data_IF_901275446983
#
_entry.id   IF_901275446983
#
_cell.length_a   1.000
_cell.length_b   1.000
_cell.length_c   1.000
_cell.angle_alpha   90.00
_cell.angle_beta   90.00
_cell.angle_gamma   90.00
#
_symmetry.space_group_name_H-M   'P 1'
#
loop_
_entity.id
_entity.type
_entity.pdbx_description
1 polymer ?
#
# COMPACT_ATOMS: atom_id res chain seq x y z
N UNK A 1 11.26 -18.14 -26.46
CA UNK A 1 11.61 -16.56 -25.74
C UNK A 1 12.85 -16.18 -25.99
N UNK A 2 13.09 -14.66 -26.39
CA UNK A 2 14.34 -13.95 -26.91
C UNK A 2 14.87 -14.07 -25.52
N UNK A 3 16.31 -13.66 -25.83
CA UNK A 3 17.60 -13.19 -24.95
C UNK A 3 17.11 -12.31 -23.99
N UNK A 4 16.27 -11.15 -24.91
CA UNK A 4 16.16 -9.82 -24.40
C UNK A 4 14.47 -9.83 -23.52
N UNK A 5 13.54 -11.18 -23.95
CA UNK A 5 12.30 -10.61 -22.33
C UNK A 5 12.92 -11.66 -21.50
N UNK A 6 13.89 -12.41 -21.34
CA UNK A 6 14.38 -13.72 -20.03
C UNK A 6 14.91 -12.08 -19.24
N UNK A 7 16.09 -11.38 -19.91
CA UNK A 7 16.65 -10.67 -19.12
C UNK A 7 15.72 -9.45 -18.63
N UNK A 8 14.82 -8.99 -19.14
CA UNK A 8 13.43 -8.33 -18.51
C UNK A 8 13.00 -8.73 -17.20
N UNK A 9 13.13 -9.81 -17.47
CA UNK A 9 12.39 -10.48 -16.11
C UNK A 9 13.33 -10.67 -14.79
N UNK A 10 14.56 -11.07 -15.14
CA UNK A 10 15.31 -11.51 -14.58
C UNK A 10 16.43 -10.18 -13.71
N UNK A 11 15.87 -8.92 -14.50
CA UNK A 11 16.92 -7.72 -13.80
C UNK A 11 16.05 -6.92 -12.63
N UNK A 12 14.80 -7.03 -12.41
CA UNK A 12 14.61 -6.35 -11.44
C UNK A 12 14.65 -7.09 -9.96
N UNK A 13 14.68 -8.40 -10.00
CA UNK A 13 15.62 -9.13 -9.00
C UNK A 13 16.56 -9.03 -8.84
N UNK A 14 17.50 -9.32 -10.00
CA UNK A 14 19.22 -8.47 -9.14
C UNK A 14 19.58 -7.21 -9.28
N UNK A 15 18.57 -6.12 -9.41
CA UNK A 15 18.94 -4.91 -8.58
C UNK A 15 18.17 -4.36 -7.63
N UNK A 16 17.21 -5.35 -6.83
CA UNK A 16 16.34 -5.07 -5.93
C UNK A 16 17.28 -5.25 -4.47
N UNK A 17 17.86 -4.07 -4.52
CA UNK A 17 18.44 -4.05 -2.76
C UNK A 17 17.40 -4.90 -1.49
N UNK A 18 16.40 -3.75 -1.83
CA UNK A 18 15.54 -4.35 -0.37
C UNK A 18 15.22 -5.89 -0.61
N UNK A 19 14.74 -6.60 -1.16
CA UNK A 19 14.85 -8.05 -1.78
C UNK A 19 15.65 -8.83 -1.02
N UNK A 20 17.19 -8.25 -1.70
CA UNK A 20 18.25 -9.31 -1.03
C UNK A 20 18.19 -8.52 0.52
N UNK A 21 18.04 -7.62 1.09
CA UNK A 21 18.07 -6.94 2.38
C UNK A 21 17.28 -8.32 3.22
N UNK A 22 15.77 -8.49 2.65
CA UNK A 22 14.91 -9.31 3.29
C UNK A 22 15.42 -10.76 3.27
N UNK A 23 16.43 -10.90 2.12
CA UNK A 23 16.70 -12.40 1.88
C UNK A 23 17.61 -12.54 3.10
N UNK A 24 18.63 -11.61 2.97
CA UNK A 24 19.42 -11.78 3.82
C UNK A 24 19.02 -12.06 5.46
N UNK A 25 18.42 -11.28 5.82
CA UNK A 25 17.75 -11.02 6.93
C UNK A 25 16.56 -12.26 7.68
N UNK A 26 16.02 -13.06 6.58
CA UNK A 26 15.24 -14.55 6.39
C UNK A 26 16.12 -15.41 6.71
N UNK A 27 17.21 -15.41 6.14
CA UNK A 27 18.29 -16.57 6.17
C UNK A 27 18.78 -16.64 7.99
N UNK A 28 19.47 -14.79 8.14
CA UNK A 28 20.24 -14.91 9.34
C UNK A 28 19.18 -15.50 10.47
N UNK A 29 17.67 -15.33 10.66
CA UNK A 29 16.83 -15.35 11.57
C UNK A 29 17.00 -17.05 11.70
N UNK A 30 16.63 -17.45 10.32
CA UNK A 30 16.15 -18.96 10.08
C UNK A 30 17.71 -19.97 10.16
N UNK A 31 18.96 -19.43 10.11
CA UNK A 31 20.41 -20.05 10.76
C UNK A 31 19.95 -19.94 12.11
N UNK A 32 19.42 -18.96 12.84
CA UNK A 32 19.86 -18.93 14.27
C UNK A 32 18.81 -19.56 14.76
N UNK A 33 17.37 -19.73 14.10
CA UNK A 33 16.30 -20.40 14.63
C UNK A 33 15.62 -21.31 13.76
N UNK A 34 16.33 -22.46 13.48
CA UNK A 34 15.99 -23.24 12.23
C UNK A 34 14.21 -23.77 12.63
N UNK A 35 13.69 -23.44 10.97
CA UNK A 35 12.18 -23.86 11.10
C UNK A 35 11.95 -24.92 10.27
N UNK A 36 11.35 -25.81 10.20
CA UNK A 36 10.74 -27.24 9.37
C UNK A 36 10.43 -26.00 7.87
N UNK A 37 10.36 -26.54 6.71
CA UNK A 37 10.47 -25.73 5.44
C UNK A 37 9.30 -25.82 5.51
N UNK A 38 8.39 -26.58 5.71
CA UNK A 38 6.80 -26.65 5.60
C UNK A 38 5.99 -25.48 6.43
N UNK A 39 6.55 -25.13 7.41
CA UNK A 39 6.56 -24.42 8.12
C UNK A 39 6.33 -22.78 7.45
N UNK A 40 7.60 -22.35 6.64
CA UNK A 40 7.34 -20.99 5.66
C UNK A 40 6.62 -21.18 4.65
N UNK A 41 6.12 -21.98 4.64
CA UNK A 41 4.52 -21.81 3.64
C UNK A 41 3.65 -21.13 4.22
N UNK A 42 3.31 -21.52 5.14
CA UNK A 42 2.20 -21.55 6.31
C UNK A 42 2.65 -19.95 6.76
N UNK A 43 3.73 -19.13 6.91
CA UNK A 43 3.75 -17.64 6.85
C UNK A 43 3.21 -16.97 5.94
N UNK A 44 3.28 -17.41 4.44
CA UNK A 44 3.25 -16.47 3.49
C UNK A 44 1.26 -16.23 3.66
N UNK A 45 0.75 -15.10 3.54
CA UNK A 45 -0.49 -14.56 2.84
C UNK A 45 -0.52 -15.05 2.03
N UNK A 46 -1.30 -16.11 1.38
CA UNK A 46 -1.40 -16.51 0.22
C UNK A 46 -2.93 -15.49 -0.67
N UNK A 47 -3.82 -15.58 -0.02
CA UNK A 47 -4.74 -14.21 -0.60
C UNK A 47 -4.15 -13.06 -0.81
N UNK A 48 -3.59 -11.86 0.29
CA UNK A 48 -2.77 -10.88 0.01
C UNK A 48 -1.95 -10.75 -1.31
N UNK A 49 -1.06 -12.15 -1.18
CA UNK A 49 -0.21 -12.38 -2.73
C UNK A 49 -1.01 -12.42 -4.03
N UNK A 50 -1.99 -13.16 -3.97
CA UNK A 50 -2.63 -13.24 -5.06
C UNK A 50 -3.67 -12.08 -5.16
N UNK A 51 -4.29 -11.48 -4.37
CA UNK A 51 -4.75 -10.01 -4.63
C UNK A 51 -3.84 -9.03 -4.96
N UNK A 52 -2.70 -9.00 -4.67
CA UNK A 52 -1.32 -7.80 -5.19
C UNK A 52 -1.00 -8.36 -6.90
N UNK A 53 -1.05 -9.82 -7.01
CA UNK A 53 -0.63 -10.31 -8.23
C UNK A 53 -2.06 -9.83 -9.94
N UNK A 54 -2.89 -9.76 -8.85
CA UNK A 54 -4.41 -9.85 -9.58
C UNK A 54 -4.36 -7.97 -9.88
N UNK A 55 -4.34 -7.09 -8.76
CA UNK A 55 -4.29 -5.66 -9.02
C UNK A 55 -3.15 -5.41 -9.59
N UNK A 56 -1.93 -5.83 -9.58
CA UNK A 56 -0.75 -5.15 -10.39
C UNK A 56 -1.46 -5.50 -12.47
N UNK A 57 -1.95 -6.71 -12.10
CA UNK A 57 -2.27 -6.95 -13.61
C UNK A 57 -3.02 -6.23 -14.08
N UNK A 58 -4.31 -6.03 -13.60
CA UNK A 58 -5.64 -5.39 -13.98
C UNK A 58 -5.21 -4.04 -14.03
N UNK A 59 -4.17 -3.78 -13.61
CA UNK A 59 -3.95 -1.54 -13.32
C UNK A 59 -3.22 -1.90 -14.28
N UNK A 60 -2.31 -2.63 -15.01
CA UNK A 60 -1.00 -2.80 -16.09
C UNK A 60 -2.05 -2.90 -16.95
N UNK A 61 -2.80 -3.55 -17.26
CA UNK A 61 -3.95 -3.76 -18.23
C UNK A 61 -4.50 -2.45 -18.75
N UNK A 62 -4.96 -1.88 -17.48
CA UNK A 62 -5.65 0.05 -17.65
C UNK A 62 -4.57 0.76 -18.45
N UNK A 63 -3.15 0.78 -18.04
CA UNK A 63 -2.19 1.78 -18.32
C UNK A 63 -1.60 1.08 -19.53
N UNK A 64 -1.92 -0.28 -19.86
CA UNK A 64 -1.30 -0.25 -21.52
C UNK A 64 -2.95 0.04 -22.48
N UNK A 65 -3.84 0.20 -21.90
CA UNK A 65 -5.03 0.86 -22.79
C UNK A 65 -4.83 2.25 -23.28
N UNK A 66 -4.33 3.01 -22.76
CA UNK A 66 -3.77 4.43 -22.25
C UNK A 66 -4.90 5.23 -21.66
N UNK A 67 -5.91 4.74 -20.82
CA UNK A 67 -6.84 5.11 -20.25
C UNK A 67 -6.36 6.19 -19.22
N UNK A 68 -5.01 5.99 -18.75
CA UNK A 68 -4.54 7.09 -17.55
C UNK A 68 -3.54 8.31 -18.48
N UNK A 69 -3.33 8.18 -19.81
CA UNK A 69 -3.01 9.46 -20.14
C UNK A 69 -4.18 10.57 -20.39
N UNK A 70 -5.49 9.50 -21.08
CA UNK A 70 -6.60 10.39 -21.52
C UNK A 70 -7.21 11.03 -20.32
N UNK A 71 -7.39 10.81 -18.87
CA UNK A 71 -7.82 11.22 -17.62
C UNK A 71 -6.87 12.32 -17.38
N UNK A 72 -4.69 11.70 -17.44
CA UNK A 72 -4.20 12.52 -17.14
C UNK A 72 -4.70 14.15 -17.81
N UNK A 73 -4.76 13.73 -18.71
CA UNK A 73 -4.60 15.13 -19.59
C UNK A 73 -6.08 16.24 -19.78
N UNK A 74 -6.78 15.23 -19.18
CA UNK A 74 -8.07 16.06 -18.58
C UNK A 74 -7.88 16.64 -17.50
N UNK A 75 -7.34 15.94 -16.33
CA UNK A 75 -6.83 16.65 -15.11
C UNK A 75 -5.83 17.65 -15.21
N UNK A 76 -4.85 18.03 -15.98
CA UNK A 76 -4.03 18.94 -16.10
C UNK A 76 -4.60 19.54 -16.54
N UNK A 77 -5.59 19.44 -18.26
CA UNK A 77 -6.51 21.11 -18.15
C UNK A 77 -7.26 21.91 -17.55
N UNK A 78 -7.87 20.66 -16.44
CA UNK A 78 -8.71 21.41 -15.34
C UNK A 78 -8.18 22.20 -14.32
N UNK A 79 -7.45 21.58 -14.07
CA UNK A 79 -6.26 22.08 -12.65
C UNK A 79 -4.72 22.50 -13.57
N UNK A 80 -4.34 23.92 -12.99
CA UNK A 80 -3.25 24.40 -13.96
C UNK A 80 -2.80 24.83 -12.98
N UNK A 81 -2.73 24.83 -11.27
CA UNK A 81 -1.77 25.03 -10.34
C UNK A 81 -1.27 23.97 -9.60
N UNK A 82 0.22 23.88 -9.70
CA UNK A 82 0.79 22.41 -8.64
C UNK A 82 -0.17 21.89 -7.58
N UNK A 83 -0.90 23.13 -6.42
CA UNK A 83 -1.25 23.10 -5.00
C UNK A 83 -1.77 22.52 -5.39
N UNK A 84 -3.14 23.24 -6.25
CA UNK A 84 -4.33 22.55 -6.43
C UNK A 84 -4.39 21.08 -6.94
N UNK A 85 -3.62 20.66 -7.95
CA UNK A 85 -3.63 19.30 -8.31
C UNK A 85 -3.03 18.53 -7.54
N UNK A 86 -2.16 18.97 -6.55
CA UNK A 86 -1.41 18.27 -5.09
C UNK A 86 -3.21 17.52 -4.67
N UNK A 87 -3.61 18.43 -3.99
CA UNK A 87 -4.57 18.42 -2.69
C UNK A 87 -5.62 17.42 -3.80
N UNK A 88 -6.15 17.47 -5.05
CA UNK A 88 -7.23 16.55 -5.89
C UNK A 88 -6.56 15.06 -5.63
N UNK A 89 -5.26 15.32 -6.17
CA UNK A 89 -4.46 13.71 -6.20
C UNK A 89 -4.66 13.36 -4.21
N UNK A 90 -4.29 14.17 -3.65
CA UNK A 90 -4.07 13.50 -2.39
C UNK A 90 -5.44 13.06 -1.62
N UNK A 91 -6.64 14.29 -2.23
CA UNK A 91 -7.63 13.94 -1.24
C UNK A 91 -8.46 12.56 -1.94
N UNK A 92 -8.33 12.74 -3.48
CA UNK A 92 -8.46 11.71 -4.40
C UNK A 92 -8.43 10.34 -3.61
N UNK A 93 -6.81 10.45 -3.39
CA UNK A 93 -6.02 9.00 -3.12
C UNK A 93 -6.81 8.26 -1.67
N UNK A 94 -7.01 9.21 -0.52
CA UNK A 94 -7.84 8.94 0.56
C UNK A 94 -9.16 8.88 0.38
N UNK A 95 -9.97 9.06 -0.65
CA UNK A 95 -11.54 8.94 -0.94
C UNK A 95 -11.31 7.81 -1.39
N UNK A 96 -10.48 7.01 -2.19
CA UNK A 96 -10.30 6.12 -2.56
C UNK A 96 -10.08 5.02 -1.50
N UNK A 97 -9.68 5.18 -0.97
CA UNK A 97 -9.19 3.94 0.24
C UNK A 97 -10.34 3.73 1.49
N UNK A 98 -10.89 4.77 1.72
CA UNK A 98 -11.84 4.82 2.72
C UNK A 98 -13.10 4.09 1.71
N UNK A 99 -13.21 3.59 0.50
CA UNK A 99 -14.38 2.91 0.05
C UNK A 99 -13.62 1.61 -0.53
N UNK A 100 -12.31 1.62 -0.62
CA UNK A 100 -11.53 0.08 -1.43
C UNK A 100 -10.01 0.22 -0.52
N UNK A 101 -9.33 -0.73 -0.68
CA UNK A 101 -8.46 -1.36 0.23
C UNK A 101 -7.17 0.17 -0.26
N UNK A 102 -6.55 0.53 0.23
CA UNK A 102 -5.36 1.02 0.34
C UNK A 102 -4.84 0.50 -0.66
N UNK A 103 -4.51 -0.56 -1.10
CA UNK A 103 -3.52 -0.92 -2.33
C UNK A 103 -3.99 -1.20 -3.21
N UNK A 104 -5.33 -1.52 -3.84
CA UNK A 104 -6.36 -0.52 -4.67
C UNK A 104 -6.64 0.61 -4.93
N UNK A 105 -6.62 1.34 -3.83
CA UNK A 105 -6.46 2.59 -3.98
C UNK A 105 -4.86 3.47 -4.67
N UNK A 106 -3.86 2.75 -4.19
CA UNK A 106 -2.98 2.64 -4.74
C UNK A 106 -2.36 2.73 -6.30
N UNK A 107 -2.70 1.36 -6.67
CA UNK A 107 -2.90 0.66 -8.27
C UNK A 107 -3.54 1.75 -9.21
N UNK A 108 -4.39 2.77 -8.81
CA UNK A 108 -5.35 3.49 -9.43
C UNK A 108 -4.58 4.80 -9.39
N UNK A 109 -4.25 5.38 -8.17
CA UNK A 109 -4.04 6.88 -8.39
C UNK A 109 -2.08 6.73 -8.77
N UNK A 110 -1.36 5.97 -8.30
CA UNK A 110 0.59 5.84 -8.60
C UNK A 110 0.67 5.95 -10.39
N UNK A 111 -0.33 5.11 -10.80
CA UNK A 111 0.16 4.93 -12.21
C UNK A 111 -0.65 6.32 -12.86
N UNK A 112 -1.51 6.98 -12.83
CA UNK A 112 -2.02 7.89 -13.01
C UNK A 112 -1.56 9.23 -12.79
N UNK A 113 -0.72 9.50 -11.74
CA UNK A 113 0.39 10.11 -11.45
C UNK A 113 1.62 10.05 -12.14
N UNK A 114 2.10 9.32 -11.87
CA UNK A 114 3.24 8.80 -12.97
C UNK A 114 2.98 9.41 -14.42
N UNK A 115 1.97 8.99 -15.25
CA UNK A 115 1.38 9.79 -16.33
C UNK A 115 1.48 11.01 -16.23
N UNK A 116 0.84 11.74 -15.67
CA UNK A 116 1.52 13.15 -15.44
C UNK A 116 2.42 13.91 -15.72
N UNK A 117 3.53 13.03 -15.35
CA UNK A 117 5.44 13.25 -15.88
C UNK A 117 4.95 13.46 -16.87
N UNK A 118 4.48 12.58 -17.83
CA UNK A 118 4.78 12.79 -18.98
C UNK A 118 3.94 14.10 -19.61
N UNK A 119 3.26 14.64 -19.35
CA UNK A 119 2.08 15.86 -19.24
C UNK A 119 2.61 16.85 -18.81
N UNK A 120 3.63 17.15 -18.04
CA UNK A 120 4.05 18.46 -17.41
C UNK A 120 4.95 18.08 -16.45
N UNK A 121 5.76 19.07 -16.33
CA UNK A 121 7.13 19.19 -15.61
C UNK A 121 6.50 19.05 -13.71
N UNK A 122 5.89 18.20 -13.31
CA UNK A 122 5.55 18.10 -12.10
C UNK A 122 6.49 17.55 -11.27
N UNK A 123 6.43 17.73 -9.52
CA UNK A 123 7.36 16.74 -9.20
C UNK A 123 6.69 15.52 -8.18
N UNK A 124 6.60 14.96 -9.36
CA UNK A 124 5.72 13.28 -9.51
C UNK A 124 6.21 12.29 -8.30
N UNK A 125 7.05 12.64 -7.63
CA UNK A 125 7.98 11.21 -6.39
C UNK A 125 7.58 12.01 -5.26
N UNK A 126 7.26 13.59 -5.03
CA UNK A 126 6.69 13.96 -3.69
C UNK A 126 5.31 13.96 -4.24
N UNK A 127 4.53 13.63 -5.24
CA UNK A 127 3.16 13.40 -5.25
C UNK A 127 2.84 12.16 -4.73
N UNK A 128 3.13 10.90 -5.08
CA UNK A 128 3.46 9.84 -4.46
C UNK A 128 3.29 9.52 -3.38
N UNK A 129 4.73 9.99 -2.55
CA UNK A 129 4.82 10.38 -1.23
C UNK A 129 3.54 10.85 -0.38
N UNK A 130 3.08 11.80 -1.14
CA UNK A 130 1.72 12.22 -0.39
C UNK A 130 0.07 11.85 -0.63
N UNK A 131 0.65 10.63 -1.46
CA UNK A 131 -0.99 9.90 -1.80
C UNK A 131 -0.52 8.54 -1.35
N UNK A 132 0.72 7.85 -1.17
CA UNK A 132 1.20 6.74 0.00
C UNK A 132 0.71 7.47 1.40
N UNK A 133 0.97 8.52 2.03
CA UNK A 133 0.21 8.67 3.20
C UNK A 133 -0.87 9.31 3.38
N UNK A 134 -1.93 9.73 1.95
CA UNK A 134 -3.41 9.66 1.74
C UNK A 134 -4.49 8.53 1.78
N UNK A 135 -3.61 7.37 1.21
CA UNK A 135 -4.32 6.23 1.20
C UNK A 135 -4.17 5.50 2.69
N UNK A 136 -2.94 6.01 3.57
CA UNK A 136 -3.12 5.40 5.21
C UNK A 136 -4.16 6.15 5.69
N UNK A 137 -4.10 7.53 6.00
CA UNK A 137 -5.30 8.79 6.21
C UNK A 137 -6.50 7.86 6.01
N UNK A 138 -7.02 7.85 4.85
CA UNK A 138 -8.10 7.58 4.17
C UNK A 138 -8.92 5.88 4.66
N UNK A 139 -7.78 5.03 4.38
CA UNK A 139 -8.16 3.97 5.00
C UNK A 139 -8.72 3.61 5.96
N UNK A 140 -7.96 4.51 7.33
CA UNK A 140 -8.28 4.20 8.64
C UNK A 140 -9.64 4.48 9.38
N UNK A 141 -10.29 5.38 7.97
CA UNK A 141 -11.73 5.09 8.67
C UNK A 141 -12.83 4.68 8.93
N UNK A 142 -12.45 3.46 7.53
CA UNK A 142 -13.59 2.35 7.50
C UNK A 142 -13.00 1.28 8.15
N UNK A 143 -14.03 0.45 8.18
CA UNK A 143 -13.45 -1.63 8.42
C UNK A 143 -12.43 -1.93 7.73
N UNK A 144 -12.94 -1.86 6.24
CA UNK A 144 -12.73 -2.11 4.81
C UNK A 144 -11.62 -1.62 3.88
N UNK A 145 -10.79 -0.69 5.11
CA UNK A 145 -9.41 0.59 3.88
C UNK A 145 -8.55 -0.28 3.99
N UNK A 146 -7.85 -0.99 5.15
CA UNK A 146 -6.93 -1.86 5.03
C UNK A 146 -6.89 -3.08 5.92
N UNK A 147 -6.51 -4.29 5.83
CA UNK A 147 -6.37 -5.57 6.50
C UNK A 147 -6.69 -5.58 8.01
N UNK A 148 -5.64 -4.38 8.56
CA UNK A 148 -5.62 -4.28 10.11
C UNK A 148 -6.99 -3.61 10.39
N UNK A 149 -7.47 -3.04 9.83
CA UNK A 149 -8.48 -2.39 10.89
C UNK A 149 -10.06 -3.42 10.12
N UNK A 150 -9.99 -4.62 9.17
CA UNK A 150 -10.45 -5.70 9.16
C UNK A 150 -10.30 -6.74 10.78
N UNK A 151 -9.06 -6.98 10.69
CA UNK A 151 -8.76 -7.75 11.69
C UNK A 151 -9.55 -7.11 13.18
N UNK A 152 -9.53 -6.05 13.59
CA UNK A 152 -9.38 -5.02 14.48
C UNK A 152 -11.67 -5.05 14.28
N UNK A 153 -11.91 -4.66 13.36
CA UNK A 153 -13.25 -5.14 13.28
C UNK A 153 -14.20 -5.78 14.19
N UNK A 154 -13.31 -7.16 13.11
CA UNK A 154 -13.60 -8.76 13.43
C UNK A 154 -13.82 -8.84 14.80
N UNK A 155 -12.27 -8.39 15.53
CA UNK A 155 -12.37 -8.72 17.18
C UNK A 155 -13.16 -7.21 18.06
N UNK A 156 -13.84 -6.51 17.30
CA UNK A 156 -14.32 -5.52 18.56
C UNK A 156 -15.58 -5.56 19.24
N UNK A 157 -16.38 -6.40 17.97
CA UNK A 157 -17.96 -6.60 18.27
C UNK A 157 -18.49 -5.03 18.19
N UNK A 158 -17.99 -4.46 17.16
CA UNK A 158 -18.97 -2.83 16.82
C UNK A 158 -19.57 -3.34 15.76
N UNK A 159 -20.56 -2.37 15.54
CA UNK A 159 -21.25 -2.74 13.58
C UNK A 159 -20.29 -1.98 12.93
N UNK A 160 -20.74 -1.91 11.73
CA UNK A 160 -19.87 -1.69 10.14
C UNK A 160 -19.74 0.31 10.97
N UNK A 161 -21.01 0.81 11.26
CA UNK A 161 -20.81 2.45 11.70
C UNK A 161 -20.45 2.63 12.57
N UNK A 162 -20.34 1.71 13.93
CA UNK A 162 -19.91 1.85 15.23
C UNK A 162 -18.68 1.92 15.30
N UNK A 163 -17.78 0.99 14.42
CA UNK A 163 -16.36 1.72 13.98
C UNK A 163 -15.50 2.53 13.88
N UNK A 164 -16.43 3.18 12.31
CA UNK A 164 -16.71 4.27 11.46
C UNK A 164 -16.48 5.36 12.54
N UNK A 165 -17.63 5.19 13.64
CA UNK A 165 -17.86 6.60 14.55
C UNK A 165 -16.61 6.67 15.24
N UNK A 166 -15.93 5.11 15.72
CA UNK A 166 -15.00 5.23 16.95
C UNK A 166 -13.51 5.62 16.08
N UNK A 167 -13.24 5.29 14.30
CA UNK A 167 -11.96 5.95 13.73
C UNK A 167 -11.88 7.41 12.89
N UNK A 168 -13.20 7.91 13.48
CA UNK A 168 -13.57 9.11 12.37
C UNK A 168 -13.03 10.67 12.83
N UNK A 169 -12.78 10.28 14.39
CA UNK A 169 -12.32 11.85 15.09
C UNK A 169 -10.53 11.47 14.33
N UNK A 170 -9.84 10.45 14.87
CA UNK A 170 -8.61 10.16 14.03
C UNK A 170 -7.89 10.60 12.54
N UNK A 171 -9.37 9.63 12.16
CA UNK A 171 -9.32 9.44 10.67
C UNK A 171 -9.13 11.20 9.88
N UNK A 172 -10.36 12.01 10.45
CA UNK A 172 -10.49 13.42 10.10
C UNK A 172 -9.53 14.58 10.45
N UNK A 173 -8.62 14.24 11.33
CA UNK A 173 -7.50 14.53 12.11
C UNK A 173 -6.50 14.86 11.28
N UNK A 174 -6.17 13.30 10.19
CA UNK A 174 -5.17 12.97 9.70
C UNK A 174 -5.68 13.29 8.40
N UNK A 175 -6.62 13.58 8.00
CA UNK A 175 -6.65 13.73 6.93
C UNK A 175 -6.27 15.12 6.93
N UNK A 176 -7.25 16.22 7.39
CA UNK A 176 -6.79 17.05 7.38
C UNK A 176 -5.37 18.03 7.42
N UNK A 177 -4.86 17.41 8.40
CA UNK A 177 -3.02 17.29 8.88
C UNK A 177 -2.56 17.13 7.12
N UNK A 178 -2.97 16.16 6.66
CA UNK A 178 -2.13 16.26 5.36
C UNK A 178 -2.45 17.07 4.50
N UNK A 179 -4.11 17.14 4.60
CA UNK A 179 -4.27 18.36 3.27
C UNK A 179 -3.38 19.56 3.42
N UNK A 180 -3.50 20.00 4.73
CA UNK A 180 -2.75 21.14 5.46
C UNK A 180 -0.77 20.90 5.04
N UNK A 181 -0.37 19.64 5.14
CA UNK A 181 0.82 19.94 5.03
C UNK A 181 1.09 19.90 3.36
N UNK A 182 0.08 19.21 2.71
CA UNK A 182 -0.03 19.25 1.09
C UNK A 182 0.40 20.48 0.49
N UNK A 183 -0.48 21.72 1.57
CA UNK A 183 -1.04 22.87 0.88
C UNK A 183 0.44 23.86 0.60
N UNK A 184 1.17 23.69 2.45
CA UNK A 184 2.16 24.06 2.57
C UNK A 184 3.46 23.32 1.81
N UNK A 185 3.40 22.30 1.21
CA UNK A 185 4.67 21.43 0.54
C UNK A 185 4.59 21.63 -0.79
N UNK A 186 3.45 22.52 -1.55
CA UNK A 186 3.59 22.62 -2.83
C UNK A 186 3.03 23.74 -3.08
N UNK A 187 3.65 24.13 -4.15
CA UNK A 187 3.90 26.05 -4.42
C UNK A 187 2.29 26.40 -5.49
N UNK A 188 1.99 27.33 -5.12
CA UNK A 188 0.48 27.78 -6.15
C UNK A 188 1.14 28.04 -8.22
N UNK A 189 2.23 27.43 -8.16
CA UNK A 189 3.12 27.78 -9.34
C UNK A 189 2.02 27.03 -10.57
N UNK A 190 1.77 27.94 -11.55
CA UNK A 190 1.41 27.43 -12.47
C UNK A 190 2.07 26.10 -13.42
N UNK A 191 1.37 25.41 -13.73
CA UNK A 191 1.68 23.83 -14.33
C UNK A 191 2.73 24.32 -15.78
N UNK A 192 3.56 24.34 -16.02
CA UNK A 192 4.48 23.86 -17.09
C UNK A 192 3.27 22.75 -18.36
N UNK A 193 2.85 23.00 -18.92
CA UNK A 193 2.48 21.75 -19.88
C UNK A 193 3.64 21.57 -21.09
N UNK A 194 4.01 20.21 -21.43
CA UNK A 194 4.83 19.78 -22.06
C UNK A 194 4.67 19.85 -23.43
N UNK A 195 4.88 21.01 -24.38
CA UNK A 195 4.68 21.21 -25.95
C UNK A 195 4.16 19.78 -26.64
N UNK A 196 3.66 18.99 -27.56
CA UNK A 196 2.97 18.10 -27.84
C UNK A 196 2.55 16.53 -27.21
N UNK A 197 1.13 17.51 -26.88
CA UNK A 197 0.08 16.31 -26.29
C UNK A 197 -1.12 15.65 -27.10
N UNK A 198 -0.66 15.48 -28.41
CA UNK A 198 -1.42 14.88 -29.49
C UNK A 198 -1.89 13.92 -28.73
N UNK A 199 -3.54 14.11 -28.63
CA UNK A 199 -4.30 13.13 -27.52
C UNK A 199 -4.75 11.87 -28.40
N UNK A 200 -3.42 10.76 -28.28
CA UNK A 200 -3.63 8.95 -28.51
C UNK A 200 -5.02 8.94 -28.03
N UNK A 201 -6.11 8.65 -29.08
CA UNK A 201 -7.47 7.28 -28.08
C UNK A 201 -7.10 6.27 -27.25
N UNK A 202 -7.31 5.77 -26.14
CA UNK A 202 -7.45 5.03 -25.71
C UNK A 202 -8.18 3.76 -26.37
N UNK A 203 -7.75 2.91 -26.08
CA UNK A 203 -8.51 1.56 -26.61
C UNK A 203 -9.30 1.05 -25.42
N UNK A 204 -10.36 1.35 -25.79
CA UNK A 204 -11.77 1.38 -25.44
C UNK A 204 -11.94 0.14 -25.19
N UNK A 205 -11.67 -1.17 -25.89
CA UNK A 205 -12.32 -2.40 -26.38
C UNK A 205 -11.16 -3.57 -25.01
N UNK A 206 -9.95 -3.09 -24.80
CA UNK A 206 -9.10 -3.59 -23.91
C UNK A 206 -9.22 -2.78 -22.13
N UNK A 207 -9.64 -1.58 -22.27
CA UNK A 207 -10.25 -0.90 -21.09
C UNK A 207 -11.62 -1.69 -20.54
N UNK A 208 -12.51 -1.83 -21.38
CA UNK A 208 -13.78 -2.20 -21.02
C UNK A 208 -13.65 -3.86 -20.66
N UNK A 209 -12.57 -4.51 -21.28
CA UNK A 209 -12.25 -5.88 -21.03
C UNK A 209 -11.50 -5.94 -19.24
N UNK A 210 -10.51 -4.81 -19.23
CA UNK A 210 -10.13 -4.47 -17.90
C UNK A 210 -11.10 -4.36 -16.31
N UNK A 211 -12.35 -3.24 -16.99
CA UNK A 211 -12.96 -3.37 -15.91
C UNK A 211 -13.90 -4.23 -15.56
N UNK A 212 -14.07 -5.18 -16.38
CA UNK A 212 -15.31 -6.68 -16.70
C UNK A 212 -14.37 -7.42 -15.52
N UNK A 213 -12.86 -7.27 -15.79
CA UNK A 213 -12.01 -8.29 -15.28
C UNK A 213 -11.61 -7.74 -13.70
N UNK A 214 -11.55 -6.73 -13.28
CA UNK A 214 -11.54 -6.20 -12.63
C UNK A 214 -13.17 -5.99 -11.23
N UNK A 215 -14.16 -6.11 -11.83
CA UNK A 215 -15.72 -6.62 -11.43
C UNK A 215 -15.53 -8.30 -11.06
N UNK A 216 -15.61 -8.78 -11.85
CA UNK A 216 -14.84 -10.20 -11.63
C UNK A 216 -13.90 -10.52 -10.63
N UNK A 217 -13.00 -10.11 -10.68
CA UNK A 217 -11.86 -10.15 -9.48
C UNK A 217 -12.29 -10.23 -8.04
N UNK A 218 -12.83 -9.00 -8.27
CA UNK A 218 -13.34 -8.25 -6.70
C UNK A 218 -14.48 -8.87 -6.40
N UNK A 219 -15.35 -9.52 -7.09
CA UNK A 219 -16.50 -10.43 -6.67
C UNK A 219 -16.30 -11.75 -6.05
N UNK A 220 -14.80 -12.62 -6.98
CA UNK A 220 -13.89 -13.85 -6.59
C UNK A 220 -13.43 -13.19 -5.41
N UNK A 221 -12.72 -12.57 -5.00
CA UNK A 221 -12.13 -11.87 -3.92
C UNK A 221 -13.65 -11.77 -2.32
N UNK A 222 -14.21 -10.94 -2.80
CA UNK A 222 -15.72 -10.97 -1.88
C UNK A 222 -16.40 -12.13 -1.92
N UNK A 223 -16.43 -12.97 -2.30
CA UNK A 223 -16.69 -14.83 -2.47
C UNK A 223 -15.78 -15.52 -2.12
N UNK A 224 -14.81 -15.16 -1.48
CA UNK A 224 -13.11 -15.76 -0.74
C UNK A 224 -12.84 -17.00 -1.78
N UNK A 225 -12.93 -16.21 -2.84
CA UNK A 225 -12.64 -17.47 -4.30
C UNK A 225 -11.46 -16.93 -4.91
N UNK A 226 -10.10 -16.34 -4.59
CA UNK A 226 -9.08 -15.43 -5.00
C UNK A 226 -8.27 -15.78 -6.08
N UNK A 227 -7.90 -16.87 -5.65
CA UNK A 227 -7.46 -18.01 -7.06
C UNK A 227 -8.22 -18.30 -8.41
N UNK A 228 -9.64 -18.36 -8.05
CA UNK A 228 -10.17 -18.13 -9.36
C UNK A 228 -10.48 -16.93 -10.11
N UNK A 229 -10.68 -15.60 -9.19
CA UNK A 229 -10.29 -14.48 -9.61
C UNK A 229 -8.76 -14.00 -10.23
N UNK A 230 -7.61 -14.42 -10.27
CA UNK A 230 -6.79 -14.78 -10.81
C UNK A 230 -6.43 -15.03 -11.95
N UNK A 231 -6.74 -16.38 -11.89
CA UNK A 231 -6.56 -17.39 -12.95
C UNK A 231 -8.17 -16.52 -14.21
N UNK A 232 -8.46 -15.72 -13.71
CA UNK A 232 -9.96 -15.42 -14.86
C UNK A 232 -9.25 -14.28 -15.34
N UNK A 233 -8.28 -13.25 -14.79
CA UNK A 233 -7.50 -12.20 -14.60
C UNK A 233 -6.19 -13.04 -15.77
N UNK A 234 -5.55 -13.76 -15.17
CA UNK A 234 -5.04 -14.14 -16.13
C UNK A 234 -4.69 -14.91 -17.07
N UNK A 235 -6.02 -15.38 -17.70
CA UNK A 235 -6.73 -16.25 -18.61
C UNK A 235 -6.84 -15.05 -19.71
N UNK A 236 -7.32 -13.97 -19.07
CA UNK A 236 -7.70 -12.82 -19.68
C UNK A 236 -6.97 -12.29 -21.04
N UNK A 237 -5.79 -11.72 -19.76
CA UNK A 237 -4.70 -10.71 -20.44
C UNK A 237 -3.84 -12.24 -21.05
N UNK A 238 -3.97 -13.10 -21.17
CA UNK A 238 -2.95 -13.80 -22.33
C UNK A 238 -3.72 -14.34 -23.17
N UNK A 239 -5.20 -13.50 -23.75
CA UNK A 239 -5.75 -13.39 -24.79
C UNK A 239 -6.04 -12.39 -25.20
N UNK A 240 -6.36 -11.60 -24.32
CA UNK A 240 -6.47 -10.20 -24.87
C UNK A 240 -5.10 -8.79 -24.82
N UNK A 241 -4.21 -9.19 -23.95
CA UNK A 241 -2.75 -8.22 -23.89
C UNK A 241 -1.66 -8.95 -23.36
N UNK A 242 -1.01 -10.18 -23.43
CA UNK A 242 0.10 -10.74 -23.33
C UNK A 242 0.97 -10.02 -22.52
N UNK A 243 1.81 -8.93 -23.46
CA UNK A 243 2.17 -7.92 -23.14
C UNK A 243 2.23 -7.25 -21.46
N UNK A 244 0.85 -7.74 -20.57
CA UNK A 244 0.85 -6.87 -19.36
C UNK A 244 1.23 -7.69 -18.68
N UNK A 245 1.34 -9.24 -18.87
CA UNK A 245 1.85 -9.87 -17.99
C UNK A 245 3.23 -10.42 -18.13
N UNK A 246 4.07 -9.40 -18.72
CA UNK A 246 5.39 -9.18 -18.82
C UNK A 246 6.05 -8.12 -18.25
N UNK A 247 5.17 -7.11 -18.25
CA UNK A 247 5.66 -5.52 -18.01
C UNK A 247 4.99 -5.45 -16.04
N UNK A 248 4.40 -6.22 -15.60
CA UNK A 248 4.47 -5.88 -14.03
C UNK A 248 5.73 -6.61 -13.39
N UNK A 249 5.58 -5.69 -12.30
CA UNK A 249 7.19 -5.46 -11.44
C UNK A 249 6.77 -7.19 -10.34
N UNK A 250 7.18 -8.09 -11.20
CA UNK A 250 7.55 -9.84 -10.32
C UNK A 250 8.29 -9.44 -9.21
N UNK A 251 9.40 -8.62 -9.04
CA UNK A 251 9.93 -8.97 -7.80
C UNK A 251 9.43 -8.50 -6.91
N UNK A 252 8.72 -7.28 -6.85
CA UNK A 252 7.23 -6.95 -5.73
C UNK A 252 6.48 -7.94 -5.09
N UNK A 253 6.22 -9.14 -6.29
CA UNK A 253 5.58 -10.18 -5.18
C UNK A 253 6.62 -11.34 -4.12
N UNK A 254 7.63 -11.17 -4.74
CA UNK A 254 8.44 -11.77 -4.36
C UNK A 254 9.45 -11.10 -2.87
N UNK A 255 9.13 -9.70 -2.77
CA UNK A 255 9.07 -8.81 -1.55
C UNK A 255 8.35 -9.33 -0.62
N UNK A 256 7.00 -9.21 -0.83
CA UNK A 256 5.95 -9.34 0.17
C UNK A 256 6.39 -10.97 0.65
N UNK A 257 6.58 -11.59 -0.47
CA UNK A 257 6.65 -13.14 0.28
C UNK A 257 7.50 -13.50 1.48
N UNK A 258 9.01 -12.50 0.78
CA UNK A 258 10.09 -12.27 1.70
C UNK A 258 9.62 -11.83 3.05
N UNK A 259 9.39 -10.82 3.26
CA UNK A 259 8.80 -9.83 4.17
C UNK A 259 7.77 -11.14 4.81
N UNK A 260 6.65 -11.64 4.38
CA UNK A 260 6.09 -12.02 5.54
C UNK A 260 6.53 -13.64 5.82
N UNK A 261 7.35 -14.18 5.38
CA UNK A 261 8.83 -15.05 5.97
C UNK A 261 9.80 -14.72 6.94
N UNK A 262 9.83 -13.04 6.60
CA UNK A 262 10.57 -12.84 7.90
C UNK A 262 10.02 -12.38 8.93
N UNK A 263 8.50 -12.07 8.85
CA UNK A 263 7.71 -11.99 10.12
C UNK A 263 7.47 -12.84 10.79
N UNK A 264 6.93 -14.18 10.26
CA UNK A 264 6.84 -15.19 10.56
C UNK A 264 8.54 -15.79 11.45
N UNK A 265 9.19 -15.32 10.74
CA UNK A 265 10.63 -15.82 11.82
C UNK A 265 10.64 -15.01 12.85
N UNK A 266 10.82 -13.80 12.88
CA UNK A 266 11.30 -12.42 14.01
C UNK A 266 10.34 -13.50 15.07
N UNK A 267 9.00 -13.21 14.54
CA UNK A 267 7.71 -13.61 15.55
C UNK A 267 7.93 -15.20 16.43
N UNK A 268 8.97 -15.74 15.85
CA UNK A 268 8.99 -17.06 16.45
C UNK A 268 10.68 -17.26 17.12
N UNK A 269 11.20 -16.06 17.36
CA UNK A 269 12.69 -15.99 18.20
C UNK A 269 12.69 -16.32 19.65
N UNK A 270 12.98 -17.45 19.47
CA UNK A 270 13.63 -17.33 21.48
C UNK A 270 13.04 -16.58 21.91
N UNK A 271 14.54 -15.34 22.22
CA UNK A 271 14.86 -14.26 23.23
C UNK A 271 13.79 -13.19 22.91
N UNK A 272 12.79 -13.65 22.22
CA UNK A 272 11.47 -12.26 21.94
C UNK A 272 10.29 -12.84 22.43
N UNK A 273 10.18 -14.42 23.18
CA UNK A 273 8.49 -15.33 23.59
C UNK A 273 8.55 -14.90 25.15
N UNK A 274 9.98 -14.54 25.62
CA UNK A 274 9.50 -13.71 26.96
C UNK A 274 8.44 -12.46 27.01
N UNK A 275 9.28 -11.14 25.93
CA UNK A 275 8.39 -10.37 25.77
C UNK A 275 7.28 -10.26 25.00
N UNK A 276 7.34 -11.00 24.23
CA UNK A 276 6.05 -11.35 23.82
C UNK A 276 4.73 -11.40 24.65
N UNK A 277 5.11 -12.88 25.44
CA UNK A 277 4.52 -13.06 26.48
C UNK A 277 3.75 -12.15 27.64
N UNK A 278 4.77 -11.17 27.80
CA UNK A 278 4.47 -10.09 28.73
C UNK A 278 3.52 -8.86 28.09
N UNK A 279 3.21 -9.30 27.09
CA UNK A 279 2.37 -8.12 26.53
C UNK A 279 0.85 -8.08 27.15
N UNK A 280 0.48 -9.18 27.30
CA UNK A 280 -0.92 -9.33 27.81
C UNK A 280 -0.43 -8.93 29.52
N UNK A 281 0.15 -8.38 30.42
CA UNK A 281 0.19 -7.62 31.60
C UNK A 281 0.80 -6.01 31.26
N UNK A 282 0.33 -5.13 29.91
CA UNK A 282 0.95 -4.46 29.56
C UNK A 282 -0.28 -3.18 29.71
N UNK A 283 0.01 -2.33 30.36
CA UNK A 283 -0.90 -1.47 30.44
C UNK A 283 -1.79 -0.35 29.06
N UNK A 284 -3.14 -0.03 29.02
CA UNK A 284 -3.11 0.15 27.57
C UNK A 284 -2.20 1.55 27.06
N UNK A 285 -1.46 2.02 27.33
CA UNK A 285 -1.26 3.10 27.25
C UNK A 285 0.78 2.89 26.70
N UNK A 286 1.39 1.29 27.31
CA UNK A 286 2.48 0.16 26.98
C UNK A 286 1.84 -0.23 25.99
N UNK A 287 0.77 -0.82 25.15
CA UNK A 287 0.22 -1.40 24.15
C UNK A 287 0.01 -0.31 22.96
N UNK A 288 -0.22 0.91 23.33
CA UNK A 288 -0.54 1.51 22.47
C UNK A 288 1.26 2.12 21.59
N UNK A 289 1.99 2.54 23.00
CA UNK A 289 3.43 2.91 22.30
C UNK A 289 3.91 1.47 21.37
N UNK A 290 3.49 0.08 22.28
CA UNK A 290 4.20 -0.93 21.25
C UNK A 290 3.24 -1.54 20.18
N UNK A 291 2.47 -0.97 19.75
CA UNK A 291 1.83 -0.75 18.75
C UNK A 291 2.01 0.31 17.62
N UNK A 292 2.39 1.22 18.43
CA UNK A 292 3.05 2.16 16.69
C UNK A 292 4.69 1.81 16.56
N UNK A 293 5.06 0.93 17.84
CA UNK A 293 6.53 0.57 17.53
C UNK A 293 6.43 -0.81 16.64
N UNK A 294 6.33 -1.66 16.90
CA UNK A 294 5.92 -2.83 16.34
C UNK A 294 5.24 -2.46 14.86
N UNK A 295 4.53 -1.64 14.26
CA UNK A 295 4.43 -1.57 13.47
C UNK A 295 5.57 -1.02 12.12
N UNK A 296 6.32 -0.54 13.21
CA UNK A 296 7.80 0.21 12.61
C UNK A 296 8.64 -1.14 11.89
N UNK A 297 8.82 -1.89 12.61
CA UNK A 297 9.49 -2.94 12.55
C UNK A 297 8.90 -4.41 11.43
N UNK A 298 7.87 -4.81 11.74
CA UNK A 298 7.12 -5.86 11.33
C UNK A 298 5.99 -5.49 10.39
N UNK A 299 5.44 -4.53 10.09
CA UNK A 299 4.61 -3.32 9.58
C UNK A 299 3.19 -3.62 10.59
N UNK A 300 2.14 -2.56 10.20
CA UNK A 300 1.07 -2.84 11.05
C UNK A 300 0.20 -3.86 11.02
N UNK A 301 0.43 -4.78 9.66
CA UNK A 301 -0.60 -5.45 9.68
C UNK A 301 -0.20 -6.68 10.39
N UNK A 302 1.27 -7.71 10.28
CA UNK A 302 1.44 -8.48 11.27
C UNK A 302 1.46 -7.78 12.77
N UNK A 303 1.49 -6.40 12.87
CA UNK A 303 1.58 -6.01 14.46
C UNK A 303 0.49 -6.08 15.15
N UNK A 304 -0.91 -5.95 14.05
CA UNK A 304 -2.24 -6.50 14.80
C UNK A 304 -2.51 -7.55 15.13
N UNK A 305 -1.87 -8.66 13.69
CA UNK A 305 -2.01 -10.18 14.32
C UNK A 305 -1.47 -10.25 15.61
N UNK A 306 0.15 -9.64 15.68
CA UNK A 306 0.41 -10.33 16.79
C UNK A 306 -0.25 -9.76 18.18
N UNK A 307 -0.58 -8.59 18.23
CA UNK A 307 -0.92 -7.73 19.50
C UNK A 307 -2.34 -8.26 19.51
N UNK A 308 -3.40 -8.79 18.85
CA UNK A 308 -4.38 -9.44 19.06
C UNK A 308 -4.56 -10.64 19.47
N UNK A 309 -3.45 -11.38 19.51
CA UNK A 309 -3.55 -12.71 20.11
C UNK A 309 -2.94 -12.45 22.00
N UNK A 310 -2.86 -11.24 22.07
CA UNK A 310 -2.43 -10.98 23.58
C UNK A 310 -3.69 -9.93 24.41
N UNK A 311 -3.83 -8.70 23.48
CA UNK A 311 -4.53 -8.02 24.33
C UNK A 311 -6.13 -7.89 23.28
N UNK A 312 -7.11 -7.72 23.65
CA UNK A 312 -8.51 -7.27 22.76
C UNK A 312 -8.09 -6.15 22.27
N UNK A 313 -9.26 -5.94 20.82
CA UNK A 313 -9.51 -4.89 20.27
C UNK A 313 -10.15 -3.68 20.79
N UNK A 314 -9.46 -2.35 20.78
CA UNK A 314 -9.93 -1.77 21.30
C UNK A 314 -9.58 0.23 20.08
N UNK A 315 -10.30 0.49 20.79
CA UNK A 315 -10.10 1.73 20.00
C UNK A 315 -8.19 2.46 20.09
N UNK A 316 -7.63 2.47 20.82
CA UNK A 316 -6.50 2.42 21.27
C UNK A 316 -5.48 1.88 20.48
N UNK A 317 -5.56 0.28 20.46
CA UNK A 317 -4.71 -0.69 20.12
C UNK A 317 -5.05 -0.28 18.02
N UNK A 318 -6.50 0.23 17.74
CA UNK A 318 -6.70 0.71 16.27
C UNK A 318 -6.06 1.90 15.91
N UNK A 319 -5.89 2.77 16.62
CA UNK A 319 -5.34 3.98 16.40
C UNK A 319 -3.66 3.70 16.59
N UNK A 320 -2.85 2.84 17.50
CA UNK A 320 -1.92 3.04 17.53
C UNK A 320 -1.10 1.95 16.11
N UNK A 321 -1.80 1.30 15.65
CA UNK A 321 -1.76 0.12 14.68
C UNK A 321 -1.59 1.05 13.45
N UNK A 322 -2.68 1.83 13.20
CA UNK A 322 -2.99 2.34 12.26
C UNK A 322 -1.68 4.17 11.96
N UNK A 323 -1.25 4.50 13.39
CA UNK A 323 -0.98 5.61 13.48
C UNK A 323 0.68 5.16 13.25
N UNK A 324 0.74 4.09 13.13
CA UNK A 324 2.24 3.16 12.90
C UNK A 324 2.31 3.21 11.37
N UNK A 325 1.44 3.32 10.14
CA UNK A 325 1.39 3.00 9.13
C UNK A 325 2.10 4.36 8.18
N UNK A 326 2.29 5.86 9.10
CA UNK A 326 2.29 7.00 8.95
C UNK A 326 4.35 6.32 8.91
N UNK A 327 4.88 6.07 9.14
CA UNK A 327 6.35 5.73 9.81
C UNK A 327 6.94 5.64 8.95
N UNK A 328 8.18 4.32 8.91
CA UNK A 328 9.12 3.94 8.16
C UNK A 328 8.04 3.52 6.72
N UNK A 329 9.15 3.05 6.14
CA UNK A 329 8.33 2.61 4.79
C UNK A 329 8.10 0.99 4.83
N UNK A 330 8.21 0.22 6.16
CA UNK A 330 7.95 -1.26 6.32
C UNK A 330 6.96 -1.04 7.03
N UNK A 331 6.58 0.43 8.24
CA UNK A 331 5.77 0.56 8.78
C UNK A 331 4.06 0.08 8.14
N UNK A 332 4.12 0.49 6.84
CA UNK A 332 2.67 0.05 5.98
C UNK A 332 3.21 -0.38 4.80
N UNK A 333 2.61 -1.86 3.96
CA UNK A 333 2.54 -2.00 2.40
C UNK A 333 2.24 -1.22 1.92
N UNK A 334 1.68 -0.69 2.24
CA UNK A 334 1.04 1.05 0.61
C UNK A 334 2.08 1.37 0.90
N UNK A 335 2.77 2.04 1.90
CA UNK A 335 4.05 2.66 1.34
C UNK A 335 4.66 1.95 0.90
N UNK A 336 5.41 0.34 1.08
CA UNK A 336 6.63 -0.27 -0.31
C UNK A 336 6.04 -0.26 -1.23
N UNK A 337 4.51 -0.28 -1.75
CA UNK A 337 3.72 -0.18 -2.82
C UNK A 337 4.48 0.79 -3.62
N UNK A 338 3.91 2.05 -2.88
CA UNK A 338 4.12 3.56 -3.67
C UNK A 338 4.86 3.64 -3.71
N UNK A 339 6.42 3.56 -2.77
CA UNK A 339 7.37 3.51 -3.39
C UNK A 339 8.18 3.26 -4.60
N UNK A 340 7.72 1.73 -4.66
CA UNK A 340 8.40 0.74 -5.59
C UNK A 340 7.55 1.16 -6.79
N UNK A 341 6.59 1.35 -7.17
CA UNK A 341 5.69 1.92 -7.99
C UNK A 341 6.35 3.51 -8.68
N UNK A 342 7.21 4.35 -7.79
CA UNK A 342 7.95 5.70 -8.22
C UNK A 342 8.90 5.22 -9.28
N UNK A 343 9.91 3.75 -8.43
CA UNK A 343 10.86 3.80 -9.24
C UNK A 343 12.28 5.13 -8.96
N UNK A 344 11.88 5.68 -8.15
CA UNK A 344 13.07 7.06 -7.92
C UNK A 344 14.61 6.38 -6.93
N UNK A 345 15.33 6.33 -7.09
CA UNK A 345 16.64 6.11 -6.20
C UNK A 345 16.41 6.58 -4.61
N UNK A 346 15.99 8.13 -4.90
CA UNK A 346 16.18 9.24 -3.72
C UNK A 346 14.82 8.85 -3.02
N UNK A 347 13.59 8.49 -3.59
CA UNK A 347 12.40 8.70 -2.99
C UNK A 347 12.26 8.21 -1.60
N UNK A 348 13.42 6.80 -1.35
CA UNK A 348 12.88 6.44 0.06
C UNK A 348 13.22 7.37 1.09
N UNK A 349 14.55 8.56 0.73
CA UNK A 349 14.99 9.12 1.74
C UNK A 349 13.78 10.34 2.01
N UNK A 350 13.31 10.91 0.65
CA UNK A 350 11.91 11.58 1.11
C UNK A 350 11.01 11.55 1.45
N UNK A 351 10.81 10.05 1.39
CA UNK A 351 9.86 9.73 2.01
C UNK A 351 9.55 9.79 3.51
N UNK A 352 10.70 9.26 4.08
CA UNK A 352 11.07 9.74 5.44
C UNK A 352 11.07 10.71 6.10
N UNK A 353 12.04 12.10 5.16
CA UNK A 353 11.38 13.49 5.92
C UNK A 353 10.22 13.55 6.06
N UNK A 354 9.23 13.57 5.27
CA UNK A 354 7.65 13.58 5.50
C UNK A 354 6.81 12.47 6.39
N UNK A 355 6.91 11.69 6.27
CA UNK A 355 6.73 10.66 7.20
C UNK A 355 7.26 10.40 8.55
N UNK A 356 8.12 10.69 9.23
CA UNK A 356 8.59 10.43 9.97
C UNK A 356 7.81 11.21 11.38
N UNK A 357 7.97 12.85 10.77
CA UNK A 357 7.36 14.11 11.43
C UNK A 357 6.00 13.44 11.28
N UNK A 358 5.23 12.95 10.34
CA UNK A 358 3.77 12.90 10.98
C UNK A 358 3.56 11.59 11.46
N UNK A 359 4.25 10.47 11.67
CA UNK A 359 4.41 9.60 12.64
C UNK A 359 4.28 9.91 14.12
N UNK A 360 5.54 10.95 14.62
CA UNK A 360 5.36 11.86 15.58
C UNK A 360 3.78 11.99 15.81
N UNK A 361 3.30 13.14 14.70
CA UNK A 361 1.85 13.72 14.99
C UNK A 361 0.42 12.81 15.09
N UNK A 362 0.96 11.87 14.27
CA UNK A 362 -0.02 10.68 14.27
C UNK A 362 -0.03 10.00 15.35
N UNK A 363 1.18 9.82 16.49
CA UNK A 363 1.11 9.03 17.27
C UNK A 363 0.81 9.66 18.18
N UNK A 364 0.90 10.82 18.88
CA UNK A 364 0.43 12.20 19.64
C UNK A 364 -1.28 12.30 19.56
N UNK A 365 -1.42 12.55 18.41
CA UNK A 365 -3.01 12.76 18.11
C UNK A 365 -3.63 11.92 18.47
N UNK A 366 -3.68 10.73 17.71
CA UNK A 366 -4.14 8.82 18.55
C UNK A 366 -4.02 8.89 20.32
N UNK A 367 -2.95 8.95 20.53
CA UNK A 367 -2.72 9.08 21.94
C UNK A 367 -3.41 9.98 22.57
N UNK A 368 -3.70 10.93 22.58
CA UNK A 368 -4.54 12.10 23.09
C UNK A 368 -6.30 12.02 22.56
N UNK A 369 -6.70 11.02 21.99
CA UNK A 369 -7.73 10.72 21.04
C UNK A 369 -8.53 9.32 21.43
N UNK A 370 -7.46 8.52 22.13
CA UNK A 370 -8.06 7.07 22.61
C UNK A 370 -8.02 6.70 24.01
#
# INVERSE_FOLDING_TARGET
MSSTAISRLIHPFVKDRFLHALLLAGVAMFAFHPQPLSALGGFIDGRTLITLLGLMLLTKGVEVSGYFDFVGRKIINRLHSERRLALFLVFSAALLSSFLTNDVALFIVIPLTITLKKLSALPVGRLIIFQALAVNAGSLLTPIGNPQNILLWSCSGLSFLGFIGQMAPFGVAMMLSLLALTWFSFPARDIVKTPNTEGYPYQRPLLLSCVGLYAVFLLCLDFDLPLYGLLAVFAGFLLLARRVLLQIDWSLIFVFAAMFIDVGLFTRLPPLQPAFAAIAGLSEGSVYALGVGLSQIVSNVPATILLLNYVPSSAQLAYAVNAGGFGLAIGSLANLIALRMAGERKIWLRFHYYSLPLLVWAALLGWVMS
#
